data_IF_727208718489
#
_entry.id   IF_727208718489
#
_cell.length_a   1.000
_cell.length_b   1.000
_cell.length_c   1.000
_cell.angle_alpha   90.00
_cell.angle_beta   90.00
_cell.angle_gamma   90.00
#
_symmetry.space_group_name_H-M   'P 1'
#
loop_
_entity.id
_entity.type
_entity.pdbx_description
1 polymer ?
#
# COMPACT_ATOMS: atom_id res chain seq x y z
N UNK A 1 17.64 2.97 -13.98
CA UNK A 1 17.57 2.11 -13.27
C UNK A 1 16.77 2.85 -11.78
N UNK A 2 17.52 3.62 -11.46
CA UNK A 2 17.70 4.18 -10.00
C UNK A 2 16.40 4.73 -10.07
N UNK A 3 15.72 5.41 -11.01
CA UNK A 3 14.67 6.29 -11.16
C UNK A 3 13.23 5.55 -11.43
N UNK A 4 13.28 4.45 -12.25
CA UNK A 4 11.97 2.98 -12.16
C UNK A 4 12.11 2.32 -10.69
N UNK A 5 13.06 2.23 -10.36
CA UNK A 5 12.75 1.59 -8.78
C UNK A 5 12.47 2.76 -8.14
N UNK A 6 12.41 3.84 -7.95
CA UNK A 6 11.67 4.90 -7.21
C UNK A 6 10.34 5.00 -7.48
N UNK A 7 10.03 4.84 -8.85
CA UNK A 7 8.62 5.55 -9.49
C UNK A 7 7.90 3.75 -8.61
N UNK A 8 8.36 2.33 -8.64
CA UNK A 8 7.85 1.35 -8.24
C UNK A 8 7.90 1.67 -7.00
N UNK A 9 8.58 2.22 -5.91
CA UNK A 9 8.54 2.36 -4.49
C UNK A 9 7.43 3.55 -4.10
N UNK A 10 7.34 4.31 -4.76
CA UNK A 10 6.29 5.79 -5.25
C UNK A 10 4.94 5.41 -5.58
N UNK A 11 4.91 4.29 -6.38
CA UNK A 11 3.52 3.97 -6.50
C UNK A 11 2.69 2.56 -6.14
N UNK A 12 4.14 1.91 -5.21
CA UNK A 12 3.32 1.09 -4.03
C UNK A 12 3.33 2.18 -2.66
N UNK A 13 3.99 2.99 -2.58
CA UNK A 13 3.46 3.92 -1.40
C UNK A 13 1.83 4.58 -1.65
N UNK A 14 1.64 5.07 -2.77
CA UNK A 14 0.63 5.52 -3.54
C UNK A 14 -0.64 4.81 -2.76
N UNK A 15 -0.67 3.32 -3.64
CA UNK A 15 -1.23 2.21 -3.31
C UNK A 15 -1.76 1.83 -1.90
N UNK A 16 -0.54 1.79 -1.31
CA UNK A 16 -0.64 1.70 0.24
C UNK A 16 -1.23 2.64 1.19
N UNK A 17 -0.99 4.26 0.56
CA UNK A 17 -2.29 5.45 1.24
C UNK A 17 -3.60 4.82 0.51
N UNK A 18 -4.16 4.83 -0.39
CA UNK A 18 -5.24 4.47 -0.80
C UNK A 18 -6.12 3.19 -0.28
N UNK A 19 -4.97 2.24 0.03
CA UNK A 19 -5.67 1.04 0.81
C UNK A 19 -6.17 1.67 2.29
N UNK A 20 -5.18 2.45 2.81
CA UNK A 20 -5.58 3.20 4.31
C UNK A 20 -6.60 4.43 4.44
N UNK A 21 -6.94 4.67 2.90
CA UNK A 21 -8.06 5.90 3.32
C UNK A 21 -9.88 4.98 3.07
N UNK A 22 -9.04 3.58 2.70
CA UNK A 22 -10.52 2.84 2.32
C UNK A 22 -11.40 2.42 3.81
N UNK A 23 -12.37 2.75 3.22
CA UNK A 23 -13.64 2.25 4.50
C UNK A 23 -14.33 1.30 4.08
N UNK A 24 -14.69 -0.49 4.28
CA UNK A 24 -15.57 -1.17 3.88
C UNK A 24 -16.80 -0.70 4.83
N UNK A 25 -17.65 -0.60 3.85
CA UNK A 25 -19.45 -0.51 4.48
C UNK A 25 -20.05 -1.33 4.39
N UNK A 26 -20.61 -2.52 5.19
CA UNK A 26 -21.18 -3.91 5.37
C UNK A 26 -22.45 -3.74 5.88
N UNK A 27 -23.39 -4.39 4.84
CA UNK A 27 -24.86 -4.10 5.27
C UNK A 27 -25.44 -3.10 5.38
N UNK A 28 -24.92 -2.01 5.20
CA UNK A 28 -25.98 -1.03 5.46
C UNK A 28 -27.16 -0.30 5.40
N UNK A 29 -27.87 -1.09 4.90
CA UNK A 29 -28.99 -1.45 4.13
C UNK A 29 -30.23 -2.17 4.86
N UNK A 30 -31.38 -2.15 5.16
CA UNK A 30 -32.35 -3.09 5.98
C UNK A 30 -32.68 -4.25 5.30
N UNK A 31 -31.79 -5.32 5.86
CA UNK A 31 -31.17 -6.72 6.13
C UNK A 31 -32.96 -7.61 6.01
N UNK A 32 -33.98 -6.41 6.49
CA UNK A 32 -35.40 -7.65 6.73
C UNK A 32 -36.05 -7.46 5.31
N UNK A 33 -35.46 -6.70 3.95
CA UNK A 33 -36.05 -6.17 3.11
C UNK A 33 -35.62 -7.00 2.04
N UNK A 34 -36.42 -8.46 1.95
CA UNK A 34 -35.76 -9.22 0.62
C UNK A 34 -35.29 -9.30 -0.61
N UNK A 35 -35.96 -8.36 -0.91
CA UNK A 35 -35.91 -7.61 -2.25
C UNK A 35 -34.48 -6.96 -2.66
N UNK A 36 -33.59 -6.23 -1.36
CA UNK A 36 -32.62 -5.68 -1.34
C UNK A 36 -31.08 -6.37 -1.22
N UNK A 37 -31.23 -7.84 -0.55
CA UNK A 37 -30.40 -8.69 -0.36
C UNK A 37 -29.42 -9.03 -1.44
N UNK A 38 -29.68 -8.82 -2.86
CA UNK A 38 -28.93 -9.39 -3.91
C UNK A 38 -28.63 -8.19 -4.43
N UNK A 39 -28.71 -6.64 -3.96
CA UNK A 39 -28.20 -5.81 -4.06
C UNK A 39 -26.93 -5.70 -2.99
N UNK A 40 -27.36 -5.73 -1.76
CA UNK A 40 -26.48 -5.64 -0.91
C UNK A 40 -25.27 -6.35 -0.85
N UNK A 41 -25.49 -7.67 -1.14
CA UNK A 41 -24.57 -8.71 -1.22
C UNK A 41 -23.67 -8.41 -2.30
N UNK A 42 -24.21 -7.53 -3.55
CA UNK A 42 -22.86 -6.52 -4.92
C UNK A 42 -22.39 -5.69 -4.84
N UNK A 43 -22.79 -4.82 -3.51
CA UNK A 43 -22.21 -3.87 -3.08
C UNK A 43 -21.15 -3.95 -1.68
N UNK A 44 -21.60 -5.31 -1.11
CA UNK A 44 -20.18 -5.70 0.00
C UNK A 44 -19.35 -6.81 -1.29
N UNK A 45 -19.41 -7.07 -2.13
CA UNK A 45 -18.19 -7.48 -3.02
C UNK A 45 -17.81 -6.63 -3.93
N UNK A 46 -18.88 -5.86 -4.16
CA UNK A 46 -18.05 -4.43 -5.16
C UNK A 46 -17.03 -3.45 -3.97
N UNK A 47 -17.28 -3.51 -2.97
CA UNK A 47 -16.22 -2.74 -1.88
C UNK A 47 -14.65 -3.67 -2.08
N UNK A 48 -15.14 -4.97 -0.95
CA UNK A 48 -14.16 -5.51 -0.93
C UNK A 48 -12.94 -6.13 -2.14
N UNK A 49 -14.04 -6.14 -3.50
CA UNK A 49 -12.92 -6.32 -4.70
C UNK A 49 -12.29 -4.49 -4.52
N UNK A 50 -12.92 -3.25 -4.91
CA UNK A 50 -11.64 -2.08 -4.85
C UNK A 50 -10.60 -2.40 -3.73
N UNK A 51 -10.48 -2.94 -2.57
CA UNK A 51 -9.95 -3.19 -1.64
C UNK A 51 -8.76 -3.94 -1.97
N UNK A 52 -9.17 -4.83 -2.74
CA UNK A 52 -8.68 -6.59 -2.98
C UNK A 52 -7.19 -5.51 -4.71
N UNK A 53 -8.04 -4.95 -5.48
CA UNK A 53 -7.41 -4.24 -6.21
C UNK A 53 -6.42 -3.00 -5.82
N UNK A 54 -6.31 -2.76 -5.20
CA UNK A 54 -5.42 -1.34 -4.56
C UNK A 54 -4.19 -1.96 -4.09
N UNK A 55 -4.67 -3.87 -3.28
CA UNK A 55 -3.78 -4.81 -2.90
C UNK A 55 -3.13 -5.44 -3.74
N UNK A 56 -3.74 -5.57 -4.87
CA UNK A 56 -3.03 -6.10 -6.30
C UNK A 56 -1.80 -4.92 -6.50
N UNK A 57 -2.59 -4.14 -7.09
CA UNK A 57 -1.50 -3.05 -7.45
C UNK A 57 -0.30 -2.58 -6.78
N UNK A 58 -0.22 -2.79 -4.90
CA UNK A 58 0.74 -2.58 -4.26
C UNK A 58 1.57 -3.53 -3.92
N UNK A 59 1.43 -4.96 -4.36
CA UNK A 59 1.66 -6.17 -4.07
C UNK A 59 2.89 -6.13 -5.84
N UNK A 60 1.91 -5.71 -6.99
CA UNK A 60 2.63 -5.65 -7.90
C UNK A 60 3.74 -4.76 -8.58
N UNK A 61 3.61 -3.68 -7.67
CA UNK A 61 4.55 -2.91 -7.40
C UNK A 61 6.05 -2.95 -5.95
N UNK A 62 5.66 -3.82 -5.28
CA UNK A 62 6.54 -4.04 -4.60
C UNK A 62 7.26 -5.17 -5.06
N UNK A 63 6.53 -6.33 -6.30
CA UNK A 63 7.28 -7.37 -7.04
C UNK A 63 8.22 -6.56 -7.66
N UNK A 64 8.15 -5.67 -8.62
CA UNK A 64 8.71 -4.67 -9.83
C UNK A 64 10.23 -4.20 -8.91
N UNK A 65 9.86 -3.39 -8.11
CA UNK A 65 10.63 -2.95 -7.09
C UNK A 65 11.65 -3.69 -6.50
N UNK A 66 11.55 -4.69 -5.99
CA UNK A 66 12.05 -5.97 -5.34
C UNK A 66 13.36 -6.56 -6.72
N UNK A 67 12.92 -6.50 -7.99
CA UNK A 67 13.27 -7.05 -9.04
C UNK A 67 14.88 -5.96 -9.56
N UNK A 68 13.75 -4.92 -9.77
CA UNK A 68 14.77 -3.63 -9.94
C UNK A 68 15.74 -2.97 -8.84
N UNK A 69 15.78 -3.21 -7.47
CA UNK A 69 16.39 -3.36 -6.12
C UNK A 69 17.96 -4.50 -6.71
N UNK A 70 17.28 -5.63 -6.76
CA UNK A 70 18.53 -6.77 -7.23
C UNK A 70 19.54 -6.26 -8.40
N UNK A 71 18.84 -5.32 -9.36
CA UNK A 71 20.06 -5.68 -10.14
C UNK A 71 20.58 -3.98 -9.92
N UNK A 72 20.16 -3.20 -9.20
CA UNK A 72 20.39 -2.38 -8.69
C UNK A 72 22.20 -2.82 -7.86
N UNK A 73 21.23 -3.61 -7.16
CA UNK A 73 23.19 -4.52 -6.19
C UNK A 73 24.18 -4.67 -7.44
N UNK A 74 23.94 -5.89 -8.47
CA UNK A 74 24.71 -5.83 -8.66
C UNK A 74 25.44 -4.92 -9.59
N UNK A 75 24.93 -3.90 -10.30
CA UNK A 75 25.41 -2.54 -10.73
C UNK A 75 26.30 -1.88 -9.08
N UNK A 76 26.16 -1.61 -8.45
CA UNK A 76 26.41 -0.79 -7.65
C UNK A 76 26.64 -1.17 -6.03
N UNK A 77 27.85 -1.58 -5.80
CA UNK A 77 28.68 -2.41 -4.59
C UNK A 77 27.86 -1.65 -3.70
N UNK A 78 28.28 0.03 -3.33
CA UNK A 78 27.44 0.50 -1.71
C UNK A 78 25.82 0.16 -1.70
N UNK A 79 25.16 -0.19 -2.83
CA UNK A 79 23.62 -0.30 -2.55
C UNK A 79 23.72 -2.10 -2.47
N UNK A 80 24.43 -2.74 -2.63
CA UNK A 80 24.35 -4.18 -2.52
C UNK A 80 23.84 -4.97 -1.03
N UNK A 81 24.35 -3.95 -0.16
CA UNK A 81 23.73 -4.14 1.53
C UNK A 81 22.51 -3.82 1.14
N UNK A 82 22.05 -2.63 1.05
CA UNK A 82 20.71 -1.75 1.29
C UNK A 82 19.60 -2.70 0.60
N UNK A 83 19.87 -2.97 -0.55
CA UNK A 83 19.10 -3.77 -1.64
C UNK A 83 18.66 -5.06 -1.12
N UNK A 84 19.69 -5.70 -0.41
CA UNK A 84 19.33 -6.69 0.09
C UNK A 84 18.69 -7.18 1.69
N UNK A 85 19.01 -6.10 2.24
CA UNK A 85 17.99 -5.86 3.23
C UNK A 85 16.46 -5.45 3.05
N UNK A 86 15.93 -4.32 1.68
CA UNK A 86 15.18 -4.52 1.45
C UNK A 86 14.24 -5.81 0.67
N UNK A 87 15.19 -6.63 -0.18
CA UNK A 87 14.75 -7.56 -0.36
C UNK A 87 14.48 -8.91 0.20
N UNK A 88 15.22 -9.07 1.45
CA UNK A 88 15.12 -10.03 2.53
C UNK A 88 13.73 -9.41 3.28
N UNK A 89 13.64 -8.46 3.53
CA UNK A 89 12.43 -7.72 4.52
C UNK A 89 10.71 -7.98 3.89
N UNK A 90 10.98 -7.71 2.41
CA UNK A 90 9.91 -7.72 1.88
C UNK A 90 9.41 -9.94 0.82
N UNK A 91 10.28 -10.28 1.24
CA UNK A 91 10.26 -11.51 0.71
C UNK A 91 9.05 -12.68 1.09
N UNK A 92 8.55 -12.45 2.44
CA UNK A 92 7.50 -13.21 2.60
C UNK A 92 6.52 -12.34 1.98
N UNK A 93 6.15 -11.54 1.42
CA UNK A 93 4.77 -10.88 1.20
C UNK A 93 5.68 -11.49 -0.50
N UNK A 94 6.69 -11.51 -1.06
CA UNK A 94 6.82 -11.72 -3.11
C UNK A 94 6.29 -13.24 -2.66
N UNK A 95 6.62 -13.85 -1.39
CA UNK A 95 6.47 -15.46 -1.52
C UNK A 95 4.73 -15.85 -1.80
N UNK A 96 4.48 -14.90 -0.60
CA UNK A 96 2.85 -14.86 -0.99
C UNK A 96 2.32 -14.49 -1.69
N UNK A 97 2.90 -13.47 -2.65
CA UNK A 97 2.07 -12.88 -3.82
C UNK A 97 2.14 -14.22 -5.34
N UNK A 98 3.36 -15.21 -4.75
CA UNK A 98 3.33 -16.18 -5.98
C UNK A 98 2.27 -17.03 -5.47
N UNK A 99 2.12 -17.50 -4.52
CA UNK A 99 1.16 -18.59 -3.92
C UNK A 99 -0.39 -18.18 -4.48
N UNK A 100 -0.63 -16.81 -3.96
CA UNK A 100 -2.12 -16.33 -4.42
C UNK A 100 -2.24 -16.28 -5.82
N UNK A 101 -1.43 -16.02 -7.19
CA UNK A 101 -1.08 -16.10 -8.37
C UNK A 101 -1.10 -17.93 -8.88
N UNK A 102 -1.02 -18.69 -7.90
CA UNK A 102 -1.39 -20.17 -7.75
C UNK A 102 -2.37 -20.53 -7.76
N UNK A 103 -3.22 -19.90 -6.37
CA UNK A 103 -4.38 -19.58 -5.39
C UNK A 103 -5.46 -19.30 -6.47
N UNK A 104 -5.05 -18.47 -7.36
CA UNK A 104 -6.46 -18.02 -8.09
C UNK A 104 -6.84 -18.62 -9.28
N UNK A 105 -6.52 -19.40 -9.11
CA UNK A 105 -6.69 -20.76 -10.31
C UNK A 105 -7.76 -21.77 -9.35
N UNK A 106 -7.61 -22.04 -7.90
CA UNK A 106 -8.32 -22.65 -7.09
C UNK A 106 -9.41 -21.79 -6.41
N UNK A 107 -9.62 -20.64 -5.93
CA UNK A 107 -10.09 -20.06 -4.80
C UNK A 107 -11.62 -19.69 -5.57
N UNK A 108 -11.91 -19.66 -6.86
CA UNK A 108 -13.60 -19.53 -7.36
C UNK A 108 -13.89 -20.10 -7.40
N UNK A 109 -13.92 -21.23 -6.65
CA UNK A 109 -15.10 -22.42 -6.60
C UNK A 109 -15.72 -22.47 -5.31
N UNK A 110 -14.99 -22.04 -3.80
CA UNK A 110 -15.78 -22.10 -2.76
C UNK A 110 -17.00 -21.41 -2.09
N UNK A 111 -17.35 -20.58 -2.55
CA UNK A 111 -18.20 -19.23 -2.05
C UNK A 111 -17.82 -18.79 -0.60
N UNK A 112 -16.78 -18.75 -0.14
CA UNK A 112 -16.35 -18.38 1.02
C UNK A 112 -15.33 -17.07 0.98
N UNK A 113 -15.60 -16.19 -0.48
CA UNK A 113 -14.75 -14.99 -0.99
C UNK A 113 -14.55 -13.83 -0.49
N UNK A 114 -15.49 -13.52 0.31
CA UNK A 114 -15.44 -12.23 0.98
C UNK A 114 -15.09 -12.11 2.59
N UNK A 115 -15.82 -13.50 3.29
CA UNK A 115 -15.39 -13.28 4.50
C UNK A 115 -14.06 -13.95 4.59
N UNK A 116 -13.70 -15.00 4.03
CA UNK A 116 -12.52 -15.58 3.80
C UNK A 116 -11.53 -14.42 3.77
N UNK A 117 -12.00 -13.84 2.74
CA UNK A 117 -11.09 -12.25 2.14
C UNK A 117 -10.68 -11.61 3.65
N UNK A 118 -11.96 -11.17 4.13
CA UNK A 118 -11.58 -10.19 5.56
C UNK A 118 -10.97 -10.71 6.48
N UNK A 119 -10.67 -12.45 6.40
CA UNK A 119 -10.42 -12.94 8.21
C UNK A 119 -9.07 -12.94 7.55
N UNK A 120 -8.48 -13.27 6.30
CA UNK A 120 -7.06 -13.61 5.67
C UNK A 120 -6.37 -11.88 5.94
N UNK A 121 -6.99 -10.83 6.14
CA UNK A 121 -6.20 -9.72 5.93
C UNK A 121 -6.55 -9.20 7.06
N UNK A 122 -7.29 -9.66 8.75
CA UNK A 122 -7.28 -9.34 10.08
C UNK A 122 -7.91 -8.06 9.87
N UNK A 123 -9.11 -7.96 9.19
CA UNK A 123 -10.17 -6.76 9.12
C UNK A 123 -11.20 -7.36 9.61
N UNK A 124 -11.46 -8.60 10.36
CA UNK A 124 -12.43 -9.19 11.13
C UNK A 124 -11.39 -10.57 12.03
N UNK A 125 -11.74 -10.67 13.27
CA UNK A 125 -11.05 -11.67 13.88
C UNK A 125 -11.03 -13.35 12.87
N UNK A 126 -10.35 -14.22 13.08
CA UNK A 126 -10.17 -15.24 12.73
C UNK A 126 -11.52 -16.17 12.43
N UNK A 127 -11.68 -16.52 13.97
CA UNK A 127 -13.19 -17.14 14.69
C UNK A 127 -14.65 -16.53 14.86
N UNK A 128 -14.64 -14.94 14.29
CA UNK A 128 -15.30 -14.46 14.35
C UNK A 128 -16.64 -14.37 13.51
N UNK A 129 -17.75 -14.31 13.21
CA UNK A 129 -18.48 -14.04 12.25
C UNK A 129 -18.59 -13.06 11.43
N UNK A 130 -19.51 -13.39 10.11
CA UNK A 130 -19.27 -12.12 9.38
C UNK A 130 -19.68 -10.92 9.95
N UNK A 131 -19.35 -9.81 9.25
CA UNK A 131 -19.69 -8.49 9.95
C UNK A 131 -20.69 -8.02 10.28
N UNK A 132 -21.22 -7.31 11.54
CA UNK A 132 -22.47 -6.97 11.63
C UNK A 132 -23.18 -6.00 10.76
N UNK A 133 -24.14 -5.59 10.63
CA UNK A 133 -25.18 -5.07 9.32
C UNK A 133 -24.79 -3.23 10.03
N UNK A 134 -24.80 -2.62 8.78
CA UNK A 134 -24.34 -1.27 9.13
C UNK A 134 -22.76 -1.03 9.54
N UNK A 135 -21.47 -2.25 9.77
CA UNK A 135 -20.58 -2.68 10.14
C UNK A 135 -19.71 -1.18 9.20
N UNK A 136 -18.38 -0.99 10.15
CA UNK A 136 -17.88 0.14 9.06
C UNK A 136 -16.35 -0.66 8.86
N UNK A 137 -15.83 -1.42 8.83
CA UNK A 137 -14.25 -1.72 8.75
C UNK A 137 -13.42 -0.52 8.13
N UNK A 138 -12.74 0.08 8.54
CA UNK A 138 -11.79 1.07 8.24
C UNK A 138 -9.86 0.11 8.03
N UNK A 139 -9.72 -0.01 6.80
CA UNK A 139 -8.42 -0.49 6.87
C UNK A 139 -7.48 0.53 7.49
N UNK A 140 -6.81 -0.22 8.33
CA UNK A 140 -5.58 0.10 8.71
C UNK A 140 -4.31 -0.21 9.29
N UNK A 141 -3.15 0.28 9.44
CA UNK A 141 -1.75 0.06 9.62
C UNK A 141 -1.97 -1.53 9.88
N UNK A 142 -2.69 -2.23 10.22
CA UNK A 142 -2.44 -3.71 10.72
C UNK A 142 -3.15 -4.36 9.64
N UNK A 143 -3.86 -4.01 8.48
CA UNK A 143 -4.50 -4.99 7.54
C UNK A 143 -3.07 -5.39 6.98
N UNK A 144 -3.37 -6.80 6.75
CA UNK A 144 -2.37 -8.13 6.40
C UNK A 144 -1.89 -7.94 4.92
N UNK A 145 -1.08 -7.58 4.03
CA UNK A 145 -0.92 -7.26 3.11
C UNK A 145 0.10 -8.90 2.67
N UNK A 146 -1.31 -9.40 1.25
CA UNK A 146 -1.19 -10.87 1.17
C UNK A 146 -1.31 -11.96 2.44
N UNK A 147 -2.16 -11.39 3.64
CA UNK A 147 -2.42 -12.27 4.68
C UNK A 147 -0.73 -12.63 5.31
N UNK A 148 0.12 -12.06 5.14
CA UNK A 148 1.55 -11.61 6.01
C UNK A 148 2.27 -10.85 6.73
N UNK A 149 1.99 -9.69 5.87
CA UNK A 149 2.77 -8.60 6.22
C UNK A 149 1.88 -7.35 6.92
N UNK A 150 1.74 -6.72 8.16
CA UNK A 150 1.30 -5.79 8.30
C UNK A 150 1.60 -4.49 7.33
N UNK A 151 0.32 -4.12 6.81
CA UNK A 151 0.59 -2.49 5.29
C UNK A 151 1.59 -1.41 6.27
N UNK A 152 1.46 -1.26 7.40
CA UNK A 152 2.39 0.20 8.06
C UNK A 152 3.50 -0.39 7.96
N UNK A 153 4.10 -2.04 8.28
CA UNK A 153 5.32 -2.15 7.94
C UNK A 153 6.02 -2.28 6.99
N UNK A 154 5.13 -2.65 5.99
CA UNK A 154 5.25 -2.90 4.32
C UNK A 154 5.89 -1.40 3.85
N UNK A 155 5.01 -0.55 4.13
CA UNK A 155 5.03 1.32 3.67
C UNK A 155 6.00 1.65 4.67
N UNK A 156 6.69 1.18 5.87
CA UNK A 156 7.82 1.68 6.49
C UNK A 156 9.05 1.30 5.71
N UNK A 157 8.93 0.04 5.20
CA UNK A 157 10.34 -0.45 4.83
C UNK A 157 10.54 -0.11 3.19
N UNK A 158 9.02 0.35 2.82
CA UNK A 158 9.34 0.91 0.96
C UNK A 158 9.90 2.34 1.22
N UNK A 159 9.07 3.21 2.17
CA UNK A 159 9.65 4.64 2.03
C UNK A 159 11.71 4.63 2.73
N UNK A 160 11.25 3.82 3.68
CA UNK A 160 13.00 4.28 4.07
C UNK A 160 14.59 4.01 3.08
N UNK A 161 13.79 2.97 1.78
CA UNK A 161 14.44 2.26 1.08
C UNK A 161 14.20 3.11 0.16
N UNK A 162 13.17 3.90 -0.14
CA UNK A 162 13.26 5.05 -1.11
C UNK A 162 14.11 6.51 -0.55
N UNK A 163 13.93 6.79 0.49
CA UNK A 163 14.62 7.93 1.29
C UNK A 163 16.12 7.88 1.46
N UNK A 164 16.53 6.20 1.29
CA UNK A 164 18.32 6.12 0.99
C UNK A 164 18.42 6.10 -0.66
N UNK A 165 17.65 5.60 -1.27
CA UNK A 165 17.46 6.09 -2.44
C UNK A 165 17.59 7.39 -3.12
N UNK A 166 17.15 8.01 -2.63
CA UNK A 166 17.03 9.71 -2.94
C UNK A 166 17.72 10.20 -2.10
N UNK A 167 18.58 9.84 -0.79
CA UNK A 167 19.80 10.82 -0.28
C UNK A 167 21.18 10.41 -1.31
N UNK A 168 20.99 9.11 -1.72
CA UNK A 168 22.24 8.78 -2.45
C UNK A 168 22.50 9.32 -3.65
N UNK A 169 21.50 8.89 -4.19
CA UNK A 169 21.05 9.29 -5.77
C UNK A 169 20.53 10.87 -6.66
N UNK A 170 20.29 11.68 -5.82
CA UNK A 170 19.52 13.01 -5.57
C UNK A 170 18.65 13.26 -6.71
N UNK A 171 18.06 11.93 -6.59
CA UNK A 171 16.67 11.72 -7.51
C UNK A 171 15.65 12.98 -7.47
N UNK A 172 15.59 13.48 -6.43
CA UNK A 172 14.63 14.68 -6.86
C UNK A 172 15.38 16.25 -6.25
N UNK A 173 15.25 17.02 -7.12
CA UNK A 173 15.95 18.64 -6.14
C UNK A 173 14.71 18.69 -5.71
N UNK A 174 14.77 19.26 -3.94
CA UNK A 174 14.47 19.66 -3.15
C UNK A 174 13.46 21.24 -3.81
N UNK A 175 12.48 21.37 -3.85
CA UNK A 175 11.68 22.27 -4.00
C UNK A 175 12.76 23.45 -3.72
N UNK A 176 13.00 24.14 -4.68
CA UNK A 176 13.88 25.67 -4.53
C UNK A 176 13.29 26.64 -3.28
N UNK A 177 13.73 26.44 -1.93
CA UNK A 177 12.91 27.32 -0.69
C UNK A 177 13.84 28.88 -1.29
N UNK A 178 12.25 29.24 -1.94
CA UNK A 178 12.52 30.56 -2.78
C UNK A 178 13.49 31.48 -1.52
N UNK A 179 14.41 31.98 -1.82
CA UNK A 179 15.29 32.54 -0.79
C UNK A 179 14.44 33.61 -0.36
N UNK A 180 14.17 33.83 1.20
CA UNK A 180 13.60 35.18 1.72
C UNK A 180 14.72 36.29 0.80
N UNK A 181 13.73 36.78 -0.05
CA UNK A 181 14.51 37.89 -0.17
C UNK A 181 14.95 38.84 0.86
N UNK A 182 16.74 39.15 0.60
CA UNK A 182 16.73 40.02 1.81
C UNK A 182 15.94 41.50 1.90
N UNK A 183 15.27 41.79 2.53
CA UNK A 183 14.39 42.74 2.34
C UNK A 183 15.05 43.93 2.55
N UNK A 184 15.50 45.00 1.40
CA UNK A 184 16.09 45.56 0.87
C UNK A 184 15.76 47.03 2.36
N UNK A 185 16.71 47.26 2.62
CA UNK A 185 16.75 48.34 4.09
C UNK A 185 16.76 49.56 3.09
N UNK A 186 15.96 49.99 3.73
CA UNK A 186 15.62 51.64 3.18
C UNK A 186 16.11 52.77 4.32
N UNK A 187 17.06 53.53 3.85
CA UNK A 187 18.08 53.50 4.30
C UNK A 187 17.66 55.28 5.39
N UNK A 188 18.08 55.24 7.01
CA UNK A 188 17.40 56.48 7.68
C UNK A 188 17.60 57.81 7.65
N UNK A 189 17.97 58.41 6.34
CA UNK A 189 17.94 59.47 6.18
C UNK A 189 16.76 60.30 5.26
N UNK A 190 15.93 59.69 5.84
CA UNK A 190 14.42 60.87 5.17
C UNK A 190 13.74 61.57 6.09
N UNK A 191 14.34 61.90 7.14
CA UNK A 191 13.69 62.43 8.53
C UNK A 191 14.24 63.56 9.37
N UNK A 192 14.39 64.67 8.25
CA UNK A 192 14.28 66.06 9.03
C UNK A 192 13.31 66.94 7.50
#
# INVERSE_FOLDING_TARGET
>A
MVYLLADHLDAALAAGEDLLKSTLSWNGGDARASDLLASNRRAERAAVDAVRTLELMLLTRVLKSRESARDLAKADGFFKSIAGLYTSGTAIVADAAQEMADETAYAFDAGDGVTGYLRSRGLIAADEAAPLEAAQLPVTEDLLVAGRMPLGTLLDLIATFLDTLETHYELYDPPERKGTSPARAIPADALV
#
